data_IF_283748541909
#
_entry.id   IF_283748541909
#
_cell.length_a   1.000
_cell.length_b   1.000
_cell.length_c   1.000
_cell.angle_alpha   90.00
_cell.angle_beta   90.00
_cell.angle_gamma   90.00
#
_symmetry.space_group_name_H-M   'P 1'
#
loop_
_entity.id
_entity.type
_entity.pdbx_description
1 polymer ?
#
# COMPACT_ATOMS: atom_id res chain seq x y z
N UNK A 1 37.18 14.72 -11.11
CA UNK A 1 35.94 15.29 -10.04
C UNK A 1 35.64 13.67 -9.24
N UNK A 2 36.35 13.84 -8.17
CA UNK A 2 35.67 12.56 -7.11
C UNK A 2 34.10 13.21 -6.89
N UNK A 3 33.21 12.57 -7.00
CA UNK A 3 31.30 12.87 -6.33
C UNK A 3 31.82 12.13 -5.16
N UNK A 4 31.22 13.06 -4.32
CA UNK A 4 31.19 12.43 -3.12
C UNK A 4 30.21 11.27 -2.54
N UNK A 5 30.24 10.86 -1.82
CA UNK A 5 29.67 8.99 -1.27
C UNK A 5 28.05 9.76 -1.39
N UNK A 6 27.91 10.98 -0.59
CA UNK A 6 26.36 11.75 -0.62
C UNK A 6 25.90 11.95 -1.62
N UNK A 7 26.58 12.49 -2.74
CA UNK A 7 25.99 13.15 -4.05
C UNK A 7 25.56 11.28 -5.00
N UNK A 8 26.50 10.30 -4.69
CA UNK A 8 26.52 9.55 -5.86
C UNK A 8 25.05 8.56 -5.38
N UNK A 9 25.23 8.38 -3.69
CA UNK A 9 23.95 7.91 -3.06
C UNK A 9 22.50 8.48 -3.50
N UNK A 10 22.30 9.63 -3.83
CA UNK A 10 21.50 10.79 -4.59
C UNK A 10 21.37 10.47 -5.63
N UNK A 11 22.09 10.20 -6.37
CA UNK A 11 21.63 9.97 -7.70
C UNK A 11 21.47 9.04 -8.12
N UNK A 12 21.75 7.71 -7.06
CA UNK A 12 21.48 6.40 -7.37
C UNK A 12 20.20 6.38 -6.89
N UNK A 13 19.55 6.86 -5.86
CA UNK A 13 18.43 7.02 -5.41
C UNK A 13 16.88 7.74 -6.57
N UNK A 14 17.54 8.61 -7.43
CA UNK A 14 16.83 9.49 -8.12
C UNK A 14 16.80 8.77 -9.42
N UNK A 15 17.87 7.80 -10.07
CA UNK A 15 17.55 7.44 -11.16
C UNK A 15 17.55 6.04 -11.21
N UNK A 16 16.97 5.24 -10.05
CA UNK A 16 16.06 4.07 -9.71
C UNK A 16 14.84 4.02 -9.97
N UNK A 17 14.13 3.31 -10.47
CA UNK A 17 13.06 2.98 -10.51
C UNK A 17 12.29 2.28 -9.23
N UNK A 18 13.32 1.76 -8.32
CA UNK A 18 12.88 0.87 -7.49
C UNK A 18 13.91 1.32 -6.11
N UNK A 19 12.79 0.72 -5.24
CA UNK A 19 13.73 0.13 -3.24
C UNK A 19 15.44 -0.17 -3.64
N UNK A 20 16.33 0.25 -3.35
CA UNK A 20 17.29 0.27 -3.26
C UNK A 20 17.60 -0.44 -1.45
N UNK A 21 18.24 -1.68 -2.21
CA UNK A 21 18.45 -2.12 -0.28
C UNK A 21 20.34 -1.65 0.24
N UNK A 22 19.91 -1.48 1.43
CA UNK A 22 21.22 -0.99 2.36
C UNK A 22 22.25 -1.44 2.00
N UNK A 23 22.61 -2.69 1.65
CA UNK A 23 23.59 -3.47 1.03
C UNK A 23 23.90 -2.97 0.03
N UNK A 24 22.84 -2.82 -1.07
CA UNK A 24 23.27 -2.58 -2.52
C UNK A 24 24.13 -1.16 -2.63
N UNK A 25 23.68 0.06 -1.79
CA UNK A 25 24.40 1.51 -1.37
C UNK A 25 24.99 1.51 -0.80
N UNK A 26 25.70 0.60 -0.01
CA UNK A 26 26.74 0.80 0.38
C UNK A 26 28.26 0.07 -0.37
N UNK A 27 27.38 -0.48 -1.43
CA UNK A 27 28.57 -1.06 -2.73
C UNK A 27 28.77 -0.36 -3.14
N UNK A 28 27.62 0.77 -3.65
CA UNK A 28 28.02 1.58 -4.73
C UNK A 28 29.03 2.90 -4.38
N UNK A 29 29.64 2.96 -3.37
CA UNK A 29 30.89 3.87 -2.90
C UNK A 29 32.21 3.15 -2.80
N UNK A 30 33.43 3.84 -3.27
CA UNK A 30 34.59 3.87 -3.13
C UNK A 30 35.37 4.79 -2.20
N UNK A 31 35.90 4.04 -0.97
CA UNK A 31 35.43 2.73 -0.07
C UNK A 31 34.16 2.67 0.05
N UNK A 32 33.40 1.49 0.21
CA UNK A 32 32.51 0.57 0.69
C UNK A 32 32.55 1.18 1.75
N UNK A 33 30.79 1.79 2.18
CA UNK A 33 30.60 2.61 3.45
C UNK A 33 29.50 1.61 4.27
N UNK A 34 30.68 1.79 5.77
CA UNK A 34 30.04 1.04 6.83
C UNK A 34 28.34 1.49 6.72
N UNK A 35 27.40 0.82 7.58
CA UNK A 35 26.15 1.32 7.84
C UNK A 35 26.21 2.71 8.73
N UNK A 36 27.06 2.39 9.52
CA UNK A 36 26.98 4.11 9.98
C UNK A 36 27.00 5.23 9.40
N UNK A 37 27.68 5.28 8.27
CA UNK A 37 28.16 6.10 7.21
C UNK A 37 27.01 6.31 6.44
N UNK A 38 26.37 5.22 5.88
CA UNK A 38 25.10 5.13 5.07
C UNK A 38 24.05 6.30 6.17
N UNK A 39 23.84 5.30 7.35
CA UNK A 39 22.56 6.09 8.05
C UNK A 39 22.75 7.56 8.31
N UNK A 40 23.98 7.93 8.05
CA UNK A 40 24.27 9.28 8.52
C UNK A 40 23.62 10.22 6.82
N UNK A 41 24.25 9.07 5.58
CA UNK A 41 23.84 9.74 4.98
C UNK A 41 22.35 10.17 4.45
N UNK A 42 21.41 8.79 4.77
CA UNK A 42 20.25 8.80 4.58
C UNK A 42 19.58 10.27 5.38
N UNK A 43 19.93 10.48 6.68
CA UNK A 43 19.63 11.79 7.51
C UNK A 43 19.38 12.47 6.89
N UNK A 44 20.78 12.74 6.28
CA UNK A 44 21.08 14.02 5.78
C UNK A 44 20.05 14.09 4.37
N UNK A 45 19.56 12.98 3.71
CA UNK A 45 19.14 13.06 2.47
C UNK A 45 17.56 13.94 2.83
N UNK A 46 17.00 12.78 3.61
CA UNK A 46 15.54 12.85 4.58
C UNK A 46 15.79 14.13 4.90
N UNK A 47 16.81 14.52 5.58
CA UNK A 47 16.83 16.26 5.89
C UNK A 47 16.29 17.23 4.86
N UNK A 48 17.12 17.19 3.73
CA UNK A 48 17.44 17.98 2.35
C UNK A 48 16.01 17.54 2.00
N UNK A 49 15.13 16.87 1.67
CA UNK A 49 14.15 16.40 0.80
C UNK A 49 12.74 16.77 1.18
N UNK A 50 12.85 17.24 2.49
CA UNK A 50 11.69 17.33 3.43
C UNK A 50 10.52 18.04 3.34
N UNK A 51 11.06 19.24 2.59
CA UNK A 51 10.45 20.58 1.79
C UNK A 51 10.20 20.29 0.21
N UNK A 52 10.44 19.40 -0.46
CA UNK A 52 10.59 18.97 -1.57
C UNK A 52 9.52 18.32 -2.02
N UNK A 53 8.95 18.57 -3.74
CA UNK A 53 8.11 17.40 -3.72
C UNK A 53 8.25 15.83 -3.92
N UNK A 54 9.38 15.60 -3.05
CA UNK A 54 9.61 14.29 -2.78
C UNK A 54 10.34 13.79 -1.65
N UNK A 55 10.10 12.80 -1.16
CA UNK A 55 9.90 12.34 0.53
C UNK A 55 10.93 10.97 0.23
N UNK A 56 12.30 10.77 0.87
CA UNK A 56 13.13 9.51 1.26
C UNK A 56 12.69 8.68 1.97
N UNK A 57 12.18 7.45 1.60
CA UNK A 57 11.35 6.61 2.74
C UNK A 57 11.98 5.00 2.44
N UNK A 58 11.88 4.78 4.28
CA UNK A 58 12.36 3.49 4.12
C UNK A 58 11.36 2.34 4.06
N UNK A 59 11.27 1.25 2.82
CA UNK A 59 10.24 0.28 3.11
C UNK A 59 11.01 -1.05 2.90
N UNK A 60 9.99 -2.30 3.09
CA UNK A 60 10.11 -3.69 3.38
C UNK A 60 11.59 -4.23 2.05
N UNK A 61 11.71 -2.97 1.16
CA UNK A 61 12.27 -3.67 0.03
C UNK A 61 13.79 -2.97 -0.28
N UNK A 62 13.49 -1.24 0.93
CA UNK A 62 14.63 -0.64 0.92
C UNK A 62 14.74 0.45 0.98
N UNK A 63 15.46 1.69 0.74
CA UNK A 63 15.18 2.91 0.19
C UNK A 63 14.90 3.65 -1.32
N UNK A 64 13.51 4.54 -0.91
CA UNK A 64 13.15 4.46 -2.76
C UNK A 64 13.03 6.41 -1.94
N UNK A 65 12.69 6.90 -2.92
CA UNK A 65 11.94 8.30 -3.29
C UNK A 65 10.83 8.25 -3.73
N UNK A 66 9.54 8.81 -3.19
CA UNK A 66 8.44 8.75 -3.62
C UNK A 66 7.93 10.52 -3.68
N UNK A 67 6.82 10.58 -4.53
CA UNK A 67 6.06 11.41 -4.71
C UNK A 67 5.16 12.23 -3.88
N UNK A 68 5.44 12.93 -2.96
CA UNK A 68 4.07 13.46 -1.69
C UNK A 68 2.93 13.95 -2.25
N UNK A 69 2.08 13.17 -1.49
CA UNK A 69 0.43 13.07 -1.74
C UNK A 69 -0.08 14.50 -2.89
N UNK A 70 0.30 15.23 -2.90
CA UNK A 70 0.12 17.04 -3.40
C UNK A 70 0.37 17.02 -4.62
N UNK A 71 1.91 16.01 -5.00
CA UNK A 71 2.16 15.85 -6.02
C UNK A 71 1.97 14.67 -6.89
N UNK A 72 1.68 13.77 -6.45
CA UNK A 72 0.93 12.65 -6.53
C UNK A 72 -0.16 12.63 -7.56
N UNK A 73 -1.40 13.64 -6.61
CA UNK A 73 -2.51 14.18 -7.23
C UNK A 73 -2.57 14.92 -8.43
N UNK A 74 -1.59 15.69 -8.65
CA UNK A 74 -1.28 16.13 -9.82
C UNK A 74 -0.65 15.60 -11.11
N UNK A 75 0.18 14.82 -10.69
CA UNK A 75 1.08 13.64 -11.28
C UNK A 75 -0.29 12.80 -11.97
N UNK A 76 -1.62 12.26 -11.50
CA UNK A 76 -2.17 11.39 -12.25
C UNK A 76 -2.64 11.95 -13.63
N UNK A 77 -2.87 12.82 -13.91
CA UNK A 77 -3.19 13.69 -14.88
C UNK A 77 -2.43 13.39 -16.26
N UNK A 78 -1.17 13.12 -15.87
CA UNK A 78 0.07 13.10 -16.56
C UNK A 78 0.67 11.46 -17.04
N UNK A 79 -0.34 10.26 -16.22
CA UNK A 79 0.10 9.16 -16.38
C UNK A 79 -0.85 8.42 -16.97
N UNK A 80 -0.63 8.09 -18.15
CA UNK A 80 -1.47 7.55 -19.43
C UNK A 80 -2.11 6.05 -18.45
N UNK A 81 -1.44 5.69 -17.71
CA UNK A 81 -2.34 4.16 -17.54
C UNK A 81 -2.40 4.80 -15.86
N UNK A 82 -3.82 4.87 -15.66
CA UNK A 82 -4.30 4.93 -14.25
C UNK A 82 -4.09 3.47 -13.57
N UNK A 83 -3.79 3.79 -12.49
CA UNK A 83 -3.59 2.04 -11.78
C UNK A 83 -5.10 1.71 -11.72
N UNK A 84 -5.00 -0.05 -11.71
CA UNK A 84 -6.42 -0.69 -11.54
C UNK A 84 -6.99 -0.27 -9.82
N UNK A 85 -8.48 0.54 -10.88
CA UNK A 85 -9.09 0.21 -9.05
C UNK A 85 -9.81 -0.74 -8.90
N UNK A 86 -9.24 -1.30 -7.65
CA UNK A 86 -9.98 -2.57 -7.06
C UNK A 86 -11.12 -2.48 -6.09
N UNK A 87 -12.35 -3.21 -6.21
CA UNK A 87 -13.91 -3.33 -6.16
C UNK A 87 -13.40 -3.56 -4.41
N UNK A 88 -14.18 -2.70 -3.90
CA UNK A 88 -14.54 -2.23 -2.24
C UNK A 88 -14.19 -3.82 -1.87
N UNK A 89 -15.07 -4.93 -2.22
CA UNK A 89 -14.67 -6.42 -1.90
C UNK A 89 -13.35 -6.70 -1.79
N UNK A 90 -12.83 -6.43 -2.62
CA UNK A 90 -11.08 -6.67 -2.44
C UNK A 90 -10.40 -5.89 -1.76
N UNK A 91 -10.73 -5.03 -1.42
CA UNK A 91 -9.78 -4.03 -0.40
C UNK A 91 -10.32 -4.21 0.97
N UNK A 92 -11.64 -4.82 0.88
CA UNK A 92 -12.10 -5.23 2.37
C UNK A 92 -11.42 -6.91 3.03
N UNK A 93 -11.05 -7.16 2.40
CA UNK A 93 -10.91 -8.33 1.92
C UNK A 93 -9.23 -8.53 2.55
N UNK A 94 -8.35 -7.93 1.63
CA UNK A 94 -7.21 -7.55 1.73
C UNK A 94 -7.08 -6.56 3.09
N UNK A 95 -7.73 -6.27 3.68
CA UNK A 95 -7.68 -5.64 4.93
C UNK A 95 -7.94 -6.34 6.01
N UNK A 96 -8.97 -7.34 6.19
CA UNK A 96 -9.37 -8.44 6.76
C UNK A 96 -7.59 -9.48 7.38
N UNK A 97 -7.09 -9.85 6.07
CA UNK A 97 -5.89 -10.69 5.91
C UNK A 97 -4.66 -9.89 6.72
N UNK A 98 -4.97 -8.20 5.99
CA UNK A 98 -3.67 -7.56 6.59
C UNK A 98 -3.45 -7.74 8.49
N UNK A 99 -4.72 -7.54 8.83
CA UNK A 99 -4.91 -7.30 10.30
C UNK A 99 -5.11 -8.64 11.61
N UNK A 100 -5.68 -9.53 10.39
CA UNK A 100 -5.72 -10.48 10.93
C UNK A 100 -5.34 -11.53 10.69
N UNK A 101 -4.38 -11.75 9.84
CA UNK A 101 -3.28 -12.75 9.32
C UNK A 101 -2.66 -13.86 10.71
N UNK A 102 -2.43 -15.06 10.86
CA UNK A 102 -3.38 -15.81 9.68
C UNK A 102 -4.62 -16.24 9.48
N UNK A 103 -5.09 -16.37 8.39
CA UNK A 103 -6.53 -16.24 8.29
C UNK A 103 -6.85 -16.53 7.07
N UNK A 104 -8.08 -18.17 7.68
CA UNK A 104 -8.71 -18.58 6.14
C UNK A 104 -9.87 -17.81 5.99
N UNK A 105 -10.48 -18.52 4.83
CA UNK A 105 -11.39 -17.92 3.90
C UNK A 105 -12.82 -17.74 4.96
N UNK A 106 -13.18 -19.11 5.80
CA UNK A 106 -14.32 -18.74 6.38
C UNK A 106 -13.87 -17.96 7.66
N UNK A 107 -12.94 -17.40 8.12
CA UNK A 107 -12.86 -16.43 8.97
C UNK A 107 -12.64 -14.96 8.01
N UNK A 108 -12.21 -14.87 7.54
CA UNK A 108 -12.92 -13.82 6.10
C UNK A 108 -14.53 -13.29 5.72
N UNK A 109 -15.01 -14.61 5.92
CA UNK A 109 -16.18 -14.44 5.50
C UNK A 109 -17.38 -14.02 6.85
N UNK A 110 -16.75 -14.83 7.54
CA UNK A 110 -16.96 -14.63 9.53
C UNK A 110 -17.04 -13.03 9.35
N UNK A 111 -16.31 -12.79 9.39
CA UNK A 111 -16.40 -10.91 9.75
C UNK A 111 -17.09 -10.25 8.97
N UNK A 112 -16.72 -10.45 7.85
CA UNK A 112 -17.66 -9.82 6.44
C UNK A 112 -18.92 -9.47 6.31
N UNK A 113 -19.55 -10.65 6.80
CA UNK A 113 -20.97 -11.19 6.76
C UNK A 113 -21.40 -11.75 5.84
N UNK A 114 -20.38 -11.26 4.99
CA UNK A 114 -20.78 -11.86 3.54
C UNK A 114 -19.80 -12.73 2.63
N UNK A 115 -19.82 -13.85 1.55
CA UNK A 115 -19.12 -14.82 1.19
C UNK A 115 -18.07 -14.46 0.67
N UNK A 116 -16.98 -14.37 0.42
CA UNK A 116 -15.75 -14.44 -0.74
C UNK A 116 -15.50 -15.28 -1.61
N UNK A 117 -15.79 -14.36 -2.91
CA UNK A 117 -15.70 -15.22 -4.46
C UNK A 117 -14.38 -15.32 -4.51
N UNK A 118 -13.77 -16.45 -5.46
CA UNK A 118 -12.93 -16.77 -5.32
C UNK A 118 -12.09 -15.88 -6.00
N UNK A 119 -12.91 -15.02 -7.18
CA UNK A 119 -12.08 -13.84 -7.95
C UNK A 119 -11.27 -12.97 -7.44
N UNK A 120 -12.05 -12.86 -5.67
CA UNK A 120 -11.53 -11.63 -4.85
C UNK A 120 -10.29 -11.94 -4.31
N UNK A 121 -9.74 -13.39 -4.24
CA UNK A 121 -8.60 -13.77 -3.76
C UNK A 121 -7.74 -14.17 -4.77
N UNK A 122 -8.03 -14.48 -5.82
CA UNK A 122 -7.26 -14.83 -7.35
C UNK A 122 -6.65 -13.22 -7.78
N UNK A 123 -7.49 -12.35 -7.55
CA UNK A 123 -7.35 -10.96 -7.87
C UNK A 123 -5.85 -10.41 -6.58
N UNK A 124 -5.93 -10.98 -5.48
CA UNK A 124 -4.86 -10.47 -4.40
C UNK A 124 -3.87 -11.03 -4.61
N UNK A 125 -3.66 -12.39 -4.83
CA UNK A 125 -2.55 -13.19 -5.51
C UNK A 125 -2.02 -13.33 -6.87
N UNK A 126 -3.01 -12.40 -7.81
CA UNK A 126 -2.02 -11.93 -9.00
C UNK A 126 -1.45 -10.71 -8.83
N UNK A 127 -1.51 -9.97 -8.21
CA UNK A 127 -1.11 -8.75 -7.41
C UNK A 127 0.29 -8.89 -6.34
N UNK A 128 0.28 -10.24 -6.14
CA UNK A 128 1.35 -10.61 -4.94
C UNK A 128 1.42 -10.02 -3.73
N UNK A 129 -0.10 -9.41 -3.17
CA UNK A 129 -0.37 -8.72 -2.44
C UNK A 129 -0.73 -9.81 -0.79
N UNK A 130 -1.23 -11.21 -1.50
CA UNK A 130 -1.15 -12.50 -0.64
C UNK A 130 -0.59 -13.74 -0.70
N UNK A 131 -0.63 -14.42 -0.19
CA UNK A 131 -0.01 -15.61 -0.26
C UNK A 131 -0.56 -16.94 0.76
N UNK A 132 -0.33 -17.99 0.15
CA UNK A 132 -0.81 -19.51 0.94
C UNK A 132 0.39 -19.32 1.98
N UNK A 133 0.59 -19.63 3.52
CA UNK A 133 1.40 -19.62 4.03
C UNK A 133 1.06 -21.31 4.65
N UNK A 134 -0.11 -22.12 4.58
CA UNK A 134 -0.03 -23.83 5.10
C UNK A 134 -1.63 -24.45 5.09
N UNK A 135 -2.03 -24.69 5.96
CA UNK A 135 -3.43 -25.32 6.27
C UNK A 135 -3.96 -25.06 7.25
N UNK A 136 -4.67 -25.17 8.00
CA UNK A 136 -5.44 -24.77 9.35
C UNK A 136 -5.30 -26.15 9.43
N UNK A 137 -5.28 -27.39 10.93
CA UNK A 137 -5.63 -27.95 11.01
C UNK A 137 -7.05 -28.80 11.63
N UNK A 138 -7.85 -28.41 11.09
CA UNK A 138 -9.47 -28.39 11.17
C UNK A 138 -9.89 -29.46 10.34
N UNK A 139 -10.54 -29.49 10.21
CA UNK A 139 -11.99 -30.28 9.53
C UNK A 139 -12.42 -29.53 7.77
N UNK A 140 -11.99 -30.09 7.09
CA UNK A 140 -11.91 -29.65 5.66
C UNK A 140 -10.16 -28.88 5.57
N UNK A 141 -9.69 -28.53 6.08
CA UNK A 141 -7.89 -28.34 6.15
C UNK A 141 -8.02 -27.14 5.20
N UNK A 142 -8.79 -26.12 5.69
CA UNK A 142 -8.77 -24.84 4.69
C UNK A 142 -7.51 -24.11 5.04
N UNK A 143 -7.21 -23.30 3.52
CA UNK A 143 -5.94 -22.76 3.84
C UNK A 143 -5.71 -21.59 4.57
N UNK A 144 -5.01 -21.17 4.84
CA UNK A 144 -4.18 -20.23 5.39
C UNK A 144 -3.66 -19.06 4.66
N UNK A 145 -4.23 -17.61 4.72
CA UNK A 145 -3.49 -16.35 4.03
C UNK A 145 -2.73 -15.74 4.73
N UNK A 146 -1.51 -14.61 4.61
CA UNK A 146 -0.95 -13.71 4.79
C UNK A 146 -0.56 -13.02 3.56
N UNK A 147 0.17 -11.88 3.87
CA UNK A 147 -0.06 -10.72 3.27
C UNK A 147 1.47 -11.18 2.62
N UNK A 148 2.40 -10.77 1.74
CA UNK A 148 3.59 -10.82 1.22
C UNK A 148 4.24 -9.90 1.27
N UNK A 149 5.55 -9.31 1.17
CA UNK A 149 6.68 -8.63 1.17
C UNK A 149 6.21 -7.38 0.40
N UNK A 150 5.86 -8.02 -0.96
CA UNK A 150 5.33 -6.86 -2.28
C UNK A 150 4.22 -6.24 -1.71
N UNK A 151 3.32 -7.00 -0.67
CA UNK A 151 2.26 -5.83 0.05
C UNK A 151 2.85 -4.33 0.66
N UNK A 152 3.87 -5.15 1.57
CA UNK A 152 4.51 -3.69 2.58
C UNK A 152 4.91 -3.15 1.41
N UNK A 153 5.56 -3.30 -0.10
CA UNK A 153 6.48 -2.75 -0.88
C UNK A 153 5.44 -1.64 -1.75
N UNK A 154 4.65 -2.17 -2.04
CA UNK A 154 3.75 -1.60 -2.83
C UNK A 154 2.99 -0.14 -1.99
N UNK A 155 2.62 -0.76 -0.66
CA UNK A 155 1.90 0.25 0.44
C UNK A 155 3.20 1.15 1.16
N UNK A 156 4.60 1.24 0.86
CA UNK A 156 5.28 1.83 1.39
C UNK A 156 5.73 1.40 2.55
N UNK A 157 5.20 0.58 3.12
CA UNK A 157 5.27 0.30 5.14
C UNK A 157 6.81 -0.44 4.98
N UNK A 158 7.52 -0.33 6.33
CA UNK A 158 8.25 -1.13 6.98
C UNK A 158 8.13 -2.32 7.13
N UNK A 159 7.13 -2.37 8.29
CA UNK A 159 6.52 -3.73 8.28
C UNK A 159 4.75 -3.48 8.51
N UNK A 160 3.95 -4.68 9.13
CA UNK A 160 2.67 -4.32 9.19
C UNK A 160 2.04 -3.52 10.83
N UNK A 161 3.11 -3.33 11.34
CA UNK A 161 2.90 -2.26 12.42
C UNK A 161 2.81 -0.86 12.03
N UNK A 162 3.05 -0.56 10.95
CA UNK A 162 2.98 0.98 10.10
C UNK A 162 2.19 1.03 9.80
N UNK A 163 0.89 -0.12 9.53
CA UNK A 163 -0.72 -0.20 9.32
C UNK A 163 -1.51 1.14 10.40
N UNK A 164 -2.12 1.83 9.78
CA UNK A 164 -3.06 3.11 10.30
C UNK A 164 -3.63 2.04 11.41
N UNK A 165 -4.27 2.35 12.17
CA UNK A 165 -5.08 1.53 13.32
C UNK A 165 -6.60 1.42 12.77
N UNK A 166 -7.42 0.45 12.83
CA UNK A 166 -8.61 0.02 12.28
C UNK A 166 -9.54 1.18 12.61
N UNK A 167 -9.67 2.20 13.50
CA UNK A 167 -10.36 2.97 13.57
C UNK A 167 -10.55 4.16 12.52
N UNK A 168 -9.00 4.38 11.70
CA UNK A 168 -8.78 5.08 10.87
C UNK A 168 -9.21 5.02 9.33
N UNK A 169 -9.23 3.53 9.38
CA UNK A 169 -9.92 2.73 8.24
C UNK A 169 -11.09 3.51 7.81
N UNK A 170 -12.18 3.41 8.85
CA UNK A 170 -13.71 3.35 8.74
C UNK A 170 -13.90 4.75 8.21
N UNK A 171 -12.95 6.00 8.35
CA UNK A 171 -13.14 6.77 7.54
C UNK A 171 -12.34 7.56 5.93
N UNK A 172 -11.45 6.40 6.02
CA UNK A 172 -10.76 6.47 4.62
C UNK A 172 -11.57 5.52 3.45
N UNK A 173 -12.23 4.07 4.20
CA UNK A 173 -13.08 3.55 3.46
C UNK A 173 -14.36 4.12 2.40
N UNK A 174 -14.89 5.09 3.48
CA UNK A 174 -16.28 5.82 3.44
C UNK A 174 -16.28 6.89 2.81
N UNK A 175 -16.04 7.05 1.51
CA UNK A 175 -16.18 8.56 1.02
C UNK A 175 -18.26 8.77 1.60
N UNK A 176 -18.10 9.52 2.28
CA UNK A 176 -19.61 10.10 2.46
C UNK A 176 -20.47 9.63 1.27
N UNK A 177 -20.96 9.03 1.43
CA UNK A 177 -22.10 8.69 0.40
C UNK A 177 -23.06 9.62 1.17
N UNK A 178 -23.04 10.88 0.11
CA UNK A 178 -23.91 11.79 0.03
C UNK A 178 -25.50 11.38 -0.43
N UNK A 179 -26.13 11.24 0.84
CA UNK A 179 -27.57 10.61 0.91
C UNK A 179 -28.64 10.64 -0.77
N UNK A 180 -28.61 9.97 -0.92
CA UNK A 180 -29.06 10.37 -2.69
C UNK A 180 -30.93 10.95 -2.14
N UNK A 181 -30.50 12.24 -2.28
CA UNK A 181 -31.96 13.24 -1.95
C UNK A 181 -33.11 12.77 -2.22
N UNK A 182 -33.92 12.57 -0.92
CA UNK A 182 -35.80 12.47 -0.99
C UNK A 182 -35.83 12.34 -2.41
N UNK A 183 -36.36 11.15 -3.08
CA UNK A 183 -37.46 10.94 -4.08
C UNK A 183 -38.64 12.08 -3.66
N UNK A 184 -39.22 13.18 -4.01
CA UNK A 184 -40.20 14.07 -4.24
C UNK A 184 -41.40 12.88 -4.65
N UNK A 185 -41.81 13.27 -3.20
CA UNK A 185 -43.62 11.75 -3.45
C UNK A 185 -44.28 12.58 -4.61
N UNK A 186 -44.92 11.89 -5.75
CA UNK A 186 -45.54 11.75 -6.66
C UNK A 186 -47.10 12.19 -6.19
N UNK A 187 -47.26 13.86 -6.42
CA UNK A 187 -48.51 14.30 -6.28
C UNK A 187 -49.30 13.11 -7.29
N UNK A 188 -50.37 12.41 -6.20
CA UNK A 188 -51.68 11.99 -7.07
C UNK A 188 -52.51 12.95 -7.68
N UNK A 189 -52.96 12.59 -8.57
CA UNK A 189 -53.99 13.67 -9.41
C UNK A 189 -55.20 13.52 -8.37
N UNK A 190 -55.65 14.60 -8.30
CA UNK A 190 -57.19 14.66 -7.85
C UNK A 190 -58.12 14.89 -8.96
N UNK A 191 -58.84 13.63 -8.80
CA UNK A 191 -60.03 13.56 -10.04
C UNK A 191 -60.93 14.46 -9.51
N UNK A 192 -60.95 15.76 -10.24
CA UNK A 192 -62.63 16.66 -9.70
C UNK A 192 -63.51 16.07 -10.65
N UNK A 193 -64.95 15.47 -10.20
CA UNK A 193 -66.07 15.57 -10.90
C UNK A 193 -66.58 16.57 -10.70
#
# INVERSE_FOLDING_TARGET
>A
MTVSAECLIEAVLLTQNRAISARELRQQAEPQLSQQQLDAIMAVLQQRWRERGLVLNHTAEGWRFHAVAEVTERLEHLQADKPPRYSRAVMETLAIIAYQQPVTRGDIEAIRGVTVSTQVIQTLQERGWIESIGHRETLGRPVLWATTPQFLADLQLQDLGDLPPLTELGSLILPEISNPAAIPAAEEPQTEC
#
